data_IF_575521246838
#
_entry.id   IF_575521246838
#
_cell.length_a   1.000
_cell.length_b   1.000
_cell.length_c   1.000
_cell.angle_alpha   90.00
_cell.angle_beta   90.00
_cell.angle_gamma   90.00
#
_symmetry.space_group_name_H-M   'P 1'
#
loop_
_entity.id
_entity.type
_entity.pdbx_description
1 polymer ?
#
# COMPACT_ATOMS: atom_id res chain seq x y z
N UNK A 1 -15.49 26.41 -7.06
CA UNK A 1 -14.43 26.02 -7.60
C UNK A 1 -13.38 25.66 -6.46
N UNK A 2 -13.99 23.96 -6.29
CA UNK A 2 -12.92 23.14 -5.63
C UNK A 2 -11.53 23.16 -5.87
N UNK A 3 -10.50 23.33 -5.35
CA UNK A 3 -9.45 23.31 -5.66
C UNK A 3 -8.95 21.46 -5.53
N UNK A 4 -8.72 21.01 -6.84
CA UNK A 4 -8.27 19.35 -6.68
C UNK A 4 -6.99 19.47 -6.87
N UNK A 5 -6.52 18.65 -6.03
CA UNK A 5 -5.11 18.09 -5.06
C UNK A 5 -4.64 17.39 -6.81
N UNK A 6 -3.64 18.10 -7.92
CA UNK A 6 -3.00 17.55 -9.07
C UNK A 6 -2.21 16.26 -8.77
N UNK A 7 -1.92 15.81 -7.56
CA UNK A 7 -0.83 15.02 -7.22
C UNK A 7 -1.18 13.98 -6.31
N UNK A 8 -1.14 12.85 -6.69
CA UNK A 8 -1.93 11.86 -5.34
C UNK A 8 -0.22 10.96 -4.76
N UNK A 9 -0.50 10.96 -3.48
CA UNK A 9 0.90 11.28 -2.84
C UNK A 9 0.36 9.61 -1.71
N UNK A 10 1.39 8.50 -1.87
CA UNK A 10 0.55 7.38 -1.24
C UNK A 10 1.90 6.68 -0.65
N UNK A 11 2.02 6.61 0.78
CA UNK A 11 3.37 5.88 1.62
C UNK A 11 2.69 4.88 2.13
N UNK A 12 4.00 4.01 2.34
CA UNK A 12 4.20 3.01 3.15
C UNK A 12 4.90 2.86 4.33
N UNK A 13 5.01 3.05 5.86
CA UNK A 13 5.66 3.37 6.81
C UNK A 13 5.86 1.56 7.36
N UNK A 14 6.53 1.55 7.66
CA UNK A 14 6.98 -0.24 8.44
C UNK A 14 7.77 0.27 9.99
N UNK A 15 6.90 -0.07 10.51
CA UNK A 15 7.61 0.23 12.42
C UNK A 15 7.60 -1.56 12.97
N UNK A 16 9.31 -1.32 12.62
CA UNK A 16 9.49 -2.63 12.80
C UNK A 16 8.85 -3.09 14.57
N UNK A 17 8.51 -4.84 14.63
CA UNK A 17 7.48 -4.97 16.25
C UNK A 17 6.52 -4.72 16.35
N UNK A 18 5.92 -3.03 15.82
CA UNK A 18 4.48 -3.25 15.29
C UNK A 18 3.55 -3.37 14.43
N UNK A 19 3.85 -2.92 13.36
CA UNK A 19 3.25 -2.88 12.04
C UNK A 19 2.93 -2.21 11.23
N UNK A 20 2.73 -2.43 10.33
CA UNK A 20 2.24 -0.79 9.08
C UNK A 20 0.89 -0.16 9.28
N UNK A 21 1.63 0.73 8.84
CA UNK A 21 1.08 2.09 8.56
C UNK A 21 1.05 2.22 6.59
N UNK A 22 -0.28 2.30 6.12
CA UNK A 22 -0.87 2.71 4.98
C UNK A 22 -1.23 4.40 4.81
N UNK A 23 -0.96 5.13 3.96
CA UNK A 23 -1.02 6.41 4.06
C UNK A 23 -1.60 6.68 2.50
N UNK A 24 -2.67 7.08 2.36
CA UNK A 24 -3.10 7.90 0.62
C UNK A 24 -3.92 9.15 0.73
N UNK A 25 -3.37 10.03 0.00
CA UNK A 25 -3.55 11.09 -0.06
C UNK A 25 -5.17 11.77 -0.81
N UNK A 26 -6.05 12.28 -0.94
CA UNK A 26 -7.32 12.64 -1.26
C UNK A 26 -6.94 13.30 -2.19
N UNK A 27 -8.54 12.99 -3.18
CA UNK A 27 -8.62 14.04 -4.03
C UNK A 27 -9.00 15.55 -4.67
N UNK A 28 -9.57 16.07 -2.70
CA UNK A 28 -9.60 17.41 -2.89
C UNK A 28 -8.89 17.68 -2.01
N UNK A 29 -8.71 19.14 -1.18
CA UNK A 29 -7.73 19.73 -0.53
C UNK A 29 -8.78 19.69 0.96
N UNK A 30 -10.00 19.48 0.69
CA UNK A 30 -11.28 19.58 1.84
C UNK A 30 -11.49 18.20 2.11
N UNK A 31 -10.66 16.83 1.55
CA UNK A 31 -10.95 15.54 1.60
C UNK A 31 -9.50 14.81 2.71
N UNK A 32 -9.91 14.89 4.41
CA UNK A 32 -8.78 14.07 4.84
C UNK A 32 -7.82 13.11 4.18
N UNK A 33 -6.51 12.78 4.20
CA UNK A 33 -6.18 11.53 3.58
C UNK A 33 -6.64 10.12 4.53
N UNK A 34 -6.57 9.50 4.21
CA UNK A 34 -6.88 7.84 4.58
C UNK A 34 -5.33 7.46 5.23
N UNK A 35 -5.68 7.38 6.52
CA UNK A 35 -4.13 6.74 7.25
C UNK A 35 -5.07 5.21 7.78
N UNK A 36 -3.95 3.87 7.27
CA UNK A 36 -4.69 2.92 7.95
C UNK A 36 -3.43 1.73 9.06
N UNK A 37 -3.33 1.84 10.27
CA UNK A 37 -2.29 0.97 10.40
C UNK A 37 -2.78 -0.07 11.20
N UNK A 38 -1.79 -1.51 10.39
CA UNK A 38 -2.06 -2.74 10.78
C UNK A 38 -0.92 -3.59 11.36
N UNK A 39 -1.40 -4.09 12.42
CA UNK A 39 -0.89 -4.82 14.16
C UNK A 39 0.18 -5.51 13.12
N UNK A 40 0.88 -5.74 13.54
CA UNK A 40 2.17 -7.05 12.98
C UNK A 40 1.16 -8.58 13.72
N UNK A 41 0.79 -8.50 14.37
CA UNK A 41 0.16 -9.49 15.17
C UNK A 41 -0.74 -10.44 13.71
N UNK A 42 -1.67 -9.03 13.28
CA UNK A 42 -2.49 -9.48 12.39
C UNK A 42 -1.76 -9.53 11.36
N UNK A 43 -0.86 -10.01 10.38
CA UNK A 43 -0.11 -9.91 9.26
C UNK A 43 0.41 -10.71 8.66
N UNK A 44 -0.23 -11.49 8.05
CA UNK A 44 -0.27 -13.13 7.60
C UNK A 44 1.52 -12.91 6.46
N UNK A 45 0.77 -12.00 5.48
CA UNK A 45 2.08 -12.01 4.67
C UNK A 45 1.92 -10.64 3.79
N UNK A 46 2.78 -10.15 3.15
CA UNK A 46 3.31 -9.42 2.32
C UNK A 46 3.38 -10.03 0.67
N UNK A 47 2.54 -9.55 -0.20
CA UNK A 47 3.14 -9.96 -1.41
C UNK A 47 2.52 -8.89 -2.90
N UNK A 48 3.59 -9.39 -3.58
CA UNK A 48 3.73 -9.10 -5.06
C UNK A 48 2.35 -9.52 -5.47
N UNK A 49 1.15 -9.15 -6.51
CA UNK A 49 0.28 -9.72 -7.36
C UNK A 49 0.85 -8.67 -8.74
N UNK A 50 -0.09 -10.13 -9.29
CA UNK A 50 -0.18 -9.15 -10.79
C UNK A 50 -1.55 -9.18 -11.68
N UNK A 51 -1.82 -8.45 -11.88
CA UNK A 51 -3.34 -8.09 -12.67
C UNK A 51 -3.14 -7.28 -14.24
N UNK A 52 -3.94 -7.89 -14.82
CA UNK A 52 -4.31 -7.28 -15.96
C UNK A 52 -4.96 -5.97 -15.87
N UNK A 53 -4.49 -5.19 -16.47
CA UNK A 53 -5.91 -3.67 -16.84
C UNK A 53 -5.70 -3.59 -18.25
N UNK A 54 -6.38 -3.86 -18.94
CA UNK A 54 -6.84 -4.37 -20.47
C UNK A 54 -6.13 -4.95 -20.79
N UNK A 55 -4.70 -4.30 -21.46
CA UNK A 55 -4.03 -5.21 -22.05
C UNK A 55 -2.55 -5.20 -21.52
N UNK A 56 -2.54 -4.30 -20.64
CA UNK A 56 -1.27 -4.07 -19.85
C UNK A 56 -1.01 -5.23 -18.61
N UNK A 57 -0.05 -5.75 -18.51
CA UNK A 57 0.09 -6.28 -16.85
C UNK A 57 0.91 -5.27 -15.63
N UNK A 58 0.26 -5.08 -14.63
CA UNK A 58 0.56 -4.34 -13.45
C UNK A 58 0.80 -5.09 -12.13
N UNK A 59 2.04 -4.27 -11.66
CA UNK A 59 2.32 -5.34 -9.87
C UNK A 59 1.81 -4.25 -9.52
N UNK A 60 1.15 -4.91 -8.21
CA UNK A 60 0.27 -4.15 -6.97
C UNK A 60 0.88 -4.86 -5.47
N UNK A 61 1.60 -4.35 -4.91
CA UNK A 61 1.74 -4.52 -3.22
C UNK A 61 0.45 -4.47 -2.30
N UNK A 62 0.25 -6.02 -1.62
CA UNK A 62 -0.76 -6.12 -1.17
C UNK A 62 -0.54 -6.69 0.24
N UNK A 63 -1.39 -6.15 0.92
CA UNK A 63 -0.75 -7.07 2.80
C UNK A 63 -2.42 -7.87 2.92
N UNK A 64 -1.85 -9.13 2.97
CA UNK A 64 -3.35 -10.14 3.94
C UNK A 64 -2.88 -9.74 5.41
N UNK A 65 -4.29 -9.45 5.71
CA UNK A 65 -4.97 -9.64 6.95
C UNK A 65 -5.46 -10.53 7.77
N UNK A 66 -5.06 -10.96 8.70
CA UNK A 66 -5.56 -12.00 9.56
C UNK A 66 -6.83 -11.42 9.50
N UNK A 67 -8.48 -11.95 9.58
CA UNK A 67 -9.49 -11.89 10.34
C UNK A 67 -10.28 -10.65 9.03
N UNK A 68 -9.57 -10.60 8.17
CA UNK A 68 -10.48 -9.34 7.37
C UNK A 68 -10.73 -10.21 5.69
N UNK A 69 -11.72 -10.03 4.84
CA UNK A 69 -11.89 -11.25 3.81
C UNK A 69 -11.37 -10.30 2.66
N UNK A 70 -11.12 -8.81 2.66
CA UNK A 70 -10.31 -8.30 1.86
C UNK A 70 -8.64 -8.05 1.57
N UNK A 71 -7.84 -8.50 0.71
CA UNK A 71 -6.41 -7.51 0.55
C UNK A 71 -6.36 -6.16 0.79
N UNK A 72 -5.59 -6.11 1.41
CA UNK A 72 -5.17 -4.67 1.67
C UNK A 72 -4.20 -3.90 0.60
N UNK A 73 -4.74 -3.20 -0.05
CA UNK A 73 -3.68 -2.58 -1.37
C UNK A 73 -2.89 -1.54 -1.04
N UNK A 74 -1.70 -1.68 -1.30
CA UNK A 74 -0.78 -0.67 -0.46
C UNK A 74 -0.92 0.44 -1.78
N UNK A 75 -0.96 0.95 -2.45
CA UNK A 75 -0.81 1.82 -3.86
C UNK A 75 -1.80 1.93 -4.74
N UNK A 76 -3.09 2.06 -3.96
CA UNK A 76 -4.17 1.76 -5.01
C UNK A 76 -4.38 2.63 -6.18
N UNK A 77 -3.84 3.68 -5.91
CA UNK A 77 -3.16 4.66 -7.27
C UNK A 77 -2.23 5.32 -8.38
N UNK A 78 -1.05 4.65 -6.85
CA UNK A 78 0.06 5.26 -7.75
C UNK A 78 0.46 3.87 -8.31
N UNK A 79 -0.25 2.88 -8.49
CA UNK A 79 0.51 1.67 -8.88
C UNK A 79 2.19 1.70 -9.69
N UNK A 80 2.93 1.54 -9.28
CA UNK A 80 4.12 1.71 -9.00
C UNK A 80 4.92 0.66 -9.93
N UNK A 81 5.76 1.02 -11.02
CA UNK A 81 6.22 0.14 -12.01
C UNK A 81 7.30 -1.04 -10.82
N UNK A 82 7.21 -2.03 -11.19
CA UNK A 82 7.53 -3.65 -10.63
C UNK A 82 8.73 -3.33 -10.20
N UNK A 83 9.80 -2.41 -10.34
CA UNK A 83 11.53 -2.40 -9.78
C UNK A 83 11.06 -1.75 -8.40
N UNK A 84 10.18 -1.09 -8.45
CA UNK A 84 9.51 0.04 -7.57
C UNK A 84 9.11 -1.12 -6.31
N UNK A 85 8.39 -1.94 -6.39
CA UNK A 85 7.04 -2.45 -5.86
C UNK A 85 8.12 -3.46 -5.44
N UNK A 86 9.10 -4.07 -5.77
CA UNK A 86 9.73 -5.09 -5.70
C UNK A 86 10.95 -4.44 -4.32
N UNK A 87 11.50 -3.54 -4.47
CA UNK A 87 12.19 -3.05 -3.62
C UNK A 87 11.57 -2.72 -2.27
N UNK A 88 10.57 -2.02 -2.65
CA UNK A 88 9.60 -1.71 -1.03
C UNK A 88 9.36 -2.91 -0.55
N UNK A 89 8.82 -4.54 -1.34
CA UNK A 89 8.64 -5.40 -0.93
C UNK A 89 9.79 -6.27 -0.03
N UNK A 90 10.94 -5.89 -1.04
CA UNK A 90 12.16 -6.85 0.03
C UNK A 90 12.34 -5.95 1.14
N UNK A 91 12.26 -4.20 1.46
CA UNK A 91 12.57 -3.41 2.30
C UNK A 91 11.32 -3.81 3.55
N UNK A 92 10.26 -4.18 3.00
CA UNK A 92 9.32 -4.44 4.12
C UNK A 92 9.07 -6.43 4.54
N UNK A 93 9.57 -6.82 3.63
CA UNK A 93 9.49 -8.30 4.52
C UNK A 93 11.36 -8.27 5.55
N UNK A 94 12.36 -7.45 5.35
CA UNK A 94 13.47 -7.35 5.85
C UNK A 94 12.95 -6.47 7.45
N UNK A 95 12.33 -5.68 7.53
CA UNK A 95 12.06 -4.88 8.46
C UNK A 95 10.97 -5.99 9.44
N UNK A 96 9.93 -6.80 9.21
CA UNK A 96 9.03 -7.31 9.36
C UNK A 96 9.18 -8.80 9.69
N UNK A 97 10.21 -9.67 9.06
CA UNK A 97 10.25 -11.21 9.66
C UNK A 97 11.62 -11.10 9.59
N UNK A 98 12.62 -10.38 9.73
CA UNK A 98 13.82 -10.32 10.49
C UNK A 98 14.05 -10.72 12.34
#
# INVERSE_FOLDING_TARGET
ILSLRLHTTESLLVLRGLGIQTSSSSNTYLSSSTTRFIPTEKIQDILVNEAFRGFEVRYYLVVVVEGEEEVVVVFPRLLPRRDIVERVWRGCRACLFE
#
